data_IF_616073101213
#
_entry.id   IF_616073101213
#
_cell.length_a   1.000
_cell.length_b   1.000
_cell.length_c   1.000
_cell.angle_alpha   90.00
_cell.angle_beta   90.00
_cell.angle_gamma   90.00
#
_symmetry.space_group_name_H-M   'P 1'
#
loop_
_entity.id
_entity.type
_entity.pdbx_description
1 polymer ?
#
# COMPACT_ATOMS: atom_id res chain seq x y z
N UNK A 1 -27.93 -22.39 16.50
CA UNK A 1 -26.88 -21.54 16.68
C UNK A 1 -26.80 -21.51 14.73
N UNK A 2 -26.91 -20.52 13.99
CA UNK A 2 -26.73 -21.15 12.85
C UNK A 2 -25.25 -20.29 12.21
N UNK A 3 -24.65 -21.42 11.83
CA UNK A 3 -23.37 -21.99 11.58
C UNK A 3 -23.11 -21.01 9.70
N UNK A 4 -22.63 -20.14 9.91
CA UNK A 4 -22.55 -19.54 8.37
C UNK A 4 -20.91 -19.40 8.03
N UNK A 5 -20.67 -20.49 6.94
CA UNK A 5 -19.16 -20.37 6.64
C UNK A 5 -19.11 -19.40 5.09
N UNK A 6 -18.73 -19.03 4.86
CA UNK A 6 -17.96 -17.81 3.63
C UNK A 6 -17.19 -18.93 3.15
N UNK A 7 -17.85 -19.56 2.20
CA UNK A 7 -17.04 -20.64 0.91
C UNK A 7 -16.80 -19.99 0.06
N UNK A 8 -16.91 -18.75 -0.50
CA UNK A 8 -16.44 -18.09 -1.53
C UNK A 8 -15.56 -17.18 -1.39
N UNK A 9 -14.54 -16.62 -2.06
CA UNK A 9 -14.08 -15.21 -1.43
C UNK A 9 -13.73 -14.31 -3.39
N UNK A 10 -14.59 -14.87 -4.08
CA UNK A 10 -14.27 -13.74 -5.33
C UNK A 10 -14.65 -12.31 -4.89
N UNK A 11 -13.70 -11.39 -5.44
CA UNK A 11 -14.50 -10.02 -4.99
C UNK A 11 -13.08 -9.20 -4.22
N UNK A 12 -12.65 -10.15 -3.15
CA UNK A 12 -12.09 -9.54 -2.08
C UNK A 12 -10.62 -9.25 -2.64
N UNK A 13 -10.01 -9.72 -3.62
CA UNK A 13 -8.28 -9.28 -4.43
C UNK A 13 -7.37 -10.09 -2.99
N UNK A 14 -7.79 -11.26 -2.40
CA UNK A 14 -6.98 -11.82 -1.85
C UNK A 14 -7.03 -11.68 -0.37
N UNK A 15 -8.34 -10.73 -0.05
CA UNK A 15 -8.07 -10.06 1.41
C UNK A 15 -8.27 -11.57 2.18
N UNK A 16 -7.97 -11.79 3.79
CA UNK A 16 -8.84 -13.09 4.39
C UNK A 16 -9.52 -12.65 5.52
N UNK A 17 -10.57 -13.22 5.72
CA UNK A 17 -11.27 -12.82 6.63
C UNK A 17 -11.63 -13.95 7.42
N UNK A 18 -11.72 -13.91 8.77
CA UNK A 18 -11.62 -15.11 9.89
C UNK A 18 -13.04 -15.74 9.67
N UNK A 19 -13.20 -16.85 9.66
CA UNK A 19 -14.45 -18.07 10.00
C UNK A 19 -15.51 -17.39 10.92
N UNK A 20 -15.22 -16.51 11.96
CA UNK A 20 -15.64 -16.18 12.94
C UNK A 20 -15.95 -14.07 13.03
N UNK A 21 -15.54 -13.87 11.73
CA UNK A 21 -16.18 -12.23 11.54
C UNK A 21 -17.52 -12.52 11.74
N UNK A 22 -17.96 -11.26 12.16
CA UNK A 22 -19.40 -10.72 12.60
C UNK A 22 -19.98 -10.01 11.08
N UNK A 23 -21.12 -9.71 10.94
CA UNK A 23 -21.71 -9.68 9.42
C UNK A 23 -21.36 -8.56 9.32
N UNK A 24 -21.00 -7.57 10.30
CA UNK A 24 -20.40 -6.07 10.36
C UNK A 24 -19.09 -5.61 9.86
N UNK A 25 -18.33 -6.60 10.12
CA UNK A 25 -16.60 -6.83 10.28
C UNK A 25 -17.21 -7.16 8.29
N UNK A 26 -17.86 -8.48 8.35
CA UNK A 26 -17.91 -8.66 6.54
C UNK A 26 -18.39 -7.23 5.87
N UNK A 27 -19.06 -6.26 6.20
CA UNK A 27 -19.63 -5.20 5.70
C UNK A 27 -18.89 -4.28 5.32
N UNK A 28 -18.22 -3.86 6.47
CA UNK A 28 -17.26 -2.69 6.55
C UNK A 28 -15.96 -3.19 5.79
N UNK A 29 -15.39 -4.60 5.53
CA UNK A 29 -14.39 -5.20 4.54
C UNK A 29 -14.88 -4.82 3.40
N UNK A 30 -16.12 -5.49 3.40
CA UNK A 30 -16.67 -5.06 1.36
C UNK A 30 -16.35 -4.13 0.79
N UNK A 31 -17.16 -2.62 2.00
CA UNK A 31 -17.47 -1.28 1.70
C UNK A 31 -15.87 -1.01 1.61
N UNK A 32 -14.96 -0.78 2.32
CA UNK A 32 -13.44 -0.81 2.31
C UNK A 32 -12.76 -0.89 0.80
N UNK A 33 -12.89 -2.93 0.63
CA UNK A 33 -12.27 -3.13 -1.18
C UNK A 33 -13.05 -2.92 -1.74
N UNK A 34 -14.64 -2.27 -2.06
CA UNK A 34 -14.88 -1.62 -2.87
C UNK A 34 -14.39 -0.20 -3.33
N UNK A 35 -14.24 0.32 -1.97
CA UNK A 35 -13.44 1.79 -2.40
C UNK A 35 -12.08 1.71 -2.82
N UNK A 36 -11.33 1.21 -2.46
CA UNK A 36 -9.89 1.09 -2.50
C UNK A 36 -9.02 -0.01 -3.46
N UNK A 37 -10.76 -0.85 -4.22
CA UNK A 37 -9.70 -2.10 -4.76
C UNK A 37 -8.59 -3.17 -4.15
N UNK A 38 -8.07 -3.63 -4.73
CA UNK A 38 -6.84 -4.33 -5.04
C UNK A 38 -5.92 -3.97 -3.74
N UNK A 39 -5.65 -2.75 -4.13
CA UNK A 39 -4.82 -2.04 -2.93
C UNK A 39 -5.02 -2.30 -1.54
N UNK A 40 -6.70 -2.08 -1.35
CA UNK A 40 -7.20 -1.92 0.10
C UNK A 40 -7.09 -3.35 0.80
N UNK A 41 -6.92 -4.22 -0.15
CA UNK A 41 -7.06 -5.25 0.38
C UNK A 41 -5.29 -6.01 0.49
N UNK A 42 -4.56 -5.57 -0.40
CA UNK A 42 -2.90 -5.81 0.11
C UNK A 42 -2.62 -4.81 1.40
N UNK A 43 -3.18 -3.67 1.66
CA UNK A 43 -2.91 -3.11 2.66
C UNK A 43 -3.90 -3.44 3.91
N UNK A 44 -4.48 -3.96 3.65
CA UNK A 44 -5.48 -5.13 5.21
C UNK A 44 -4.76 -5.87 5.07
N UNK A 45 -4.03 -6.81 4.50
CA UNK A 45 -3.11 -7.90 4.86
C UNK A 45 -2.37 -7.59 5.95
N UNK A 46 -1.60 -6.22 5.05
CA UNK A 46 0.00 -6.02 5.44
C UNK A 46 -0.65 -5.92 7.33
N UNK A 47 -1.51 -4.80 7.17
CA UNK A 47 -1.90 -4.34 8.88
C UNK A 47 -3.20 -5.63 9.73
N UNK A 48 -2.82 -7.60 9.03
CA UNK A 48 -2.98 -8.17 9.77
C UNK A 48 -4.20 -8.97 9.83
N UNK A 49 -5.22 -8.47 8.78
CA UNK A 49 -6.75 -8.09 8.81
C UNK A 49 -7.29 -6.90 9.52
N UNK A 50 -6.62 -5.85 10.52
CA UNK A 50 -6.82 -4.93 10.85
C UNK A 50 -7.61 -3.83 10.30
N UNK A 51 -8.42 -4.03 10.10
CA UNK A 51 -9.34 -2.75 9.31
C UNK A 51 -9.23 -1.34 9.52
N UNK A 52 -9.21 -0.80 11.19
CA UNK A 52 -9.20 0.23 11.34
C UNK A 52 -7.62 0.95 10.94
N UNK A 53 -6.56 0.20 11.33
CA UNK A 53 -5.59 0.68 10.81
C UNK A 53 -5.02 0.40 9.66
N UNK A 54 -5.74 -0.22 8.88
CA UNK A 54 -5.60 -0.07 7.23
C UNK A 54 -6.18 0.97 6.71
N UNK A 55 -7.57 1.56 7.23
CA UNK A 55 -8.52 2.18 6.66
C UNK A 55 -7.43 3.80 7.36
N UNK A 56 -6.87 3.52 8.41
CA UNK A 56 -6.02 4.82 9.10
C UNK A 56 -4.73 4.84 8.05
N UNK A 57 -4.00 4.42 8.04
CA UNK A 57 -2.91 4.43 6.61
C UNK A 57 -3.13 5.19 5.37
N UNK A 58 -4.08 5.04 4.82
CA UNK A 58 -4.78 5.81 3.62
C UNK A 58 -4.86 7.25 4.21
N UNK A 59 -4.75 8.25 5.30
CA UNK A 59 -4.36 9.64 5.37
C UNK A 59 -2.67 9.28 5.01
N UNK A 60 -1.97 8.80 5.23
CA UNK A 60 -0.45 8.80 4.83
C UNK A 60 -0.25 8.32 3.39
N UNK A 61 -1.63 7.92 2.54
CA UNK A 61 -0.93 7.74 1.33
C UNK A 61 -0.11 8.78 0.50
N UNK A 62 1.04 8.48 -0.04
CA UNK A 62 1.53 9.41 -0.74
C UNK A 62 1.43 9.07 -2.37
N UNK A 63 0.79 8.33 -2.84
CA UNK A 63 0.33 8.43 -4.22
C UNK A 63 0.73 7.28 -5.06
N UNK A 64 0.33 6.77 -6.64
CA UNK A 64 0.70 5.79 -7.50
C UNK A 64 2.01 6.49 -8.34
N UNK A 65 3.00 5.61 -8.47
CA UNK A 65 4.16 5.81 -8.78
C UNK A 65 4.46 4.85 -10.36
N UNK A 66 5.38 4.99 -11.41
CA UNK A 66 5.48 3.58 -11.95
C UNK A 66 6.59 2.75 -11.41
N UNK A 67 7.75 3.33 -10.59
CA UNK A 67 8.41 2.31 -9.56
C UNK A 67 8.86 3.41 -8.35
N UNK A 68 8.76 2.28 -7.22
CA UNK A 68 9.68 3.12 -6.04
C UNK A 68 10.60 4.14 -6.24
N UNK A 69 11.69 3.76 -7.76
CA UNK A 69 12.50 4.35 -7.63
C UNK A 69 12.20 5.96 -8.57
N UNK A 70 11.22 5.73 -9.15
CA UNK A 70 10.57 7.27 -9.35
C UNK A 70 9.77 7.99 -8.13
N UNK A 71 9.13 7.31 -7.20
CA UNK A 71 8.93 8.45 -6.30
C UNK A 71 10.15 8.25 -5.55
N UNK A 72 11.23 8.10 -5.47
CA UNK A 72 12.47 8.88 -4.87
C UNK A 72 13.11 9.59 -5.62
N UNK A 73 12.64 9.80 -6.71
CA UNK A 73 13.32 10.40 -7.15
C UNK A 73 12.66 11.85 -7.16
N UNK A 74 11.67 11.79 -7.41
CA UNK A 74 9.82 12.76 -7.72
C UNK A 74 10.15 13.60 -6.06
N UNK A 75 10.40 12.95 -5.07
CA UNK A 75 10.76 13.35 -3.75
C UNK A 75 11.64 14.11 -3.84
N UNK A 76 12.84 13.40 -4.12
CA UNK A 76 14.11 14.48 -4.12
C UNK A 76 14.18 15.69 -4.75
N UNK A 77 13.41 15.65 -5.95
CA UNK A 77 13.31 16.59 -6.63
C UNK A 77 12.68 18.00 -6.06
N UNK A 78 11.28 17.15 -4.82
CA UNK A 78 11.05 18.92 -4.74
C UNK A 78 11.31 18.99 -3.47
N UNK A 79 12.29 17.92 -2.74
CA UNK A 79 12.50 18.13 -1.42
C UNK A 79 14.24 18.24 -0.88
N UNK A 80 14.81 17.67 -1.73
CA UNK A 80 16.09 17.76 -1.76
C UNK A 80 16.74 18.62 -2.36
N UNK A 81 18.30 18.33 -2.31
CA UNK A 81 19.63 19.84 -2.88
C UNK A 81 19.47 19.48 -4.22
N UNK A 82 19.77 20.49 -5.05
CA UNK A 82 20.13 20.20 -6.56
C UNK A 82 21.35 20.11 -6.72
N UNK A 83 20.75 19.01 -7.97
CA UNK A 83 21.85 17.73 -8.26
C UNK A 83 22.53 18.46 -9.50
N UNK A 84 23.87 18.80 -9.68
CA UNK A 84 24.62 19.08 -10.57
C UNK A 84 24.42 18.38 -11.85
N UNK A 85 23.70 18.72 -13.12
CA UNK A 85 23.77 18.43 -14.14
C UNK A 85 24.53 17.17 -14.58
N UNK A 86 26.45 17.08 -14.52
CA UNK A 86 26.87 16.14 -14.33
C UNK A 86 26.62 15.22 -13.44
N UNK A 87 25.57 14.75 -12.49
CA UNK A 87 26.15 13.74 -11.61
C UNK A 87 24.54 13.47 -11.83
N UNK A 88 23.25 14.00 -12.59
CA UNK A 88 21.97 13.57 -12.65
C UNK A 88 21.86 11.84 -13.33
N UNK A 89 22.94 11.45 -13.67
CA UNK A 89 22.44 10.11 -14.52
C UNK A 89 23.30 8.95 -14.00
N UNK A 90 23.68 9.78 -12.78
CA UNK A 90 24.68 8.46 -11.78
C UNK A 90 24.17 8.27 -10.78
N UNK A 91 22.97 9.07 -10.19
CA UNK A 91 22.37 8.48 -8.79
C UNK A 91 21.49 7.08 -9.20
N UNK A 92 21.65 6.67 -7.88
CA UNK A 92 20.59 5.41 -8.03
C UNK A 92 19.66 5.67 -7.35
N UNK A 93 18.45 5.84 -7.38
CA UNK A 93 17.07 5.74 -6.96
C UNK A 93 16.57 5.16 -6.53
N UNK A 94 16.95 3.32 -7.17
CA UNK A 94 16.40 2.26 -6.96
C UNK A 94 17.07 1.87 -6.05
N UNK A 95 18.55 2.92 -5.79
CA UNK A 95 18.95 2.20 -4.41
C UNK A 95 18.27 3.18 -3.04
N UNK A 96 18.05 4.12 -2.91
CA UNK A 96 17.42 5.29 -2.20
C UNK A 96 16.22 4.81 -1.60
N UNK A 97 15.18 4.51 -3.10
CA UNK A 97 13.95 3.88 -2.64
C UNK A 97 13.94 2.78 -1.62
N UNK A 98 14.64 1.58 -1.98
CA UNK A 98 14.73 0.37 -0.95
C UNK A 98 15.71 0.84 0.22
N UNK A 99 16.27 1.79 0.60
CA UNK A 99 17.11 1.94 1.96
C UNK A 99 15.79 2.91 2.60
N UNK A 100 15.53 3.33 1.78
CA UNK A 100 13.71 4.32 3.09
C UNK A 100 12.93 3.19 3.01
N UNK A 101 12.44 2.16 2.34
CA UNK A 101 11.00 0.64 2.48
C UNK A 101 12.11 -0.07 3.58
N UNK A 102 13.53 -0.30 3.63
CA UNK A 102 14.24 -1.02 4.03
C UNK A 102 14.35 -0.24 6.00
N UNK A 103 14.66 0.74 5.96
CA UNK A 103 14.46 2.03 7.11
C UNK A 103 13.37 2.04 7.78
N UNK A 104 12.24 1.81 7.06
CA UNK A 104 10.85 1.96 7.43
C UNK A 104 10.42 3.40 7.77
N UNK A 105 10.59 4.23 6.87
CA UNK A 105 10.28 5.38 6.32
C UNK A 105 9.07 5.46 5.47
N UNK A 106 8.98 4.63 4.65
CA UNK A 106 7.70 3.96 3.68
C UNK A 106 7.33 2.63 3.40
N UNK A 107 6.15 2.43 3.21
CA UNK A 107 5.21 1.21 2.65
C UNK A 107 4.82 1.36 1.50
N UNK A 108 5.54 0.19 0.78
CA UNK A 108 5.46 -0.30 -0.73
C UNK A 108 4.07 -0.89 -1.04
N UNK A 109 3.57 -1.09 -2.30
CA UNK A 109 2.75 -1.69 -2.65
C UNK A 109 2.33 -1.71 -4.12
N UNK A 110 2.58 -3.00 -4.97
CA UNK A 110 2.33 -3.27 -6.43
C UNK A 110 1.32 -3.67 -6.65
N UNK A 111 0.11 -3.07 -7.46
CA UNK A 111 -1.08 -3.40 -7.82
C UNK A 111 -0.56 -3.81 -9.38
N UNK A 112 -0.18 -3.65 -10.44
CA UNK A 112 0.17 -4.00 -11.56
C UNK A 112 1.60 -3.58 -12.02
N UNK A 113 1.43 -3.79 -13.54
CA UNK A 113 3.06 -3.06 -14.02
C UNK A 113 2.45 -1.28 -13.91
N UNK A 114 4.36 -0.94 -13.83
CA UNK A 114 4.13 0.36 -13.48
C UNK A 114 2.99 0.84 -12.63
N UNK A 115 2.36 0.31 -11.91
CA UNK A 115 1.33 1.03 -10.86
C UNK A 115 1.87 0.28 -9.14
N UNK A 116 2.47 1.45 -8.69
CA UNK A 116 3.31 1.09 -7.22
C UNK A 116 2.63 2.27 -6.62
N UNK A 117 2.03 1.63 -5.21
CA UNK A 117 1.67 2.59 -4.32
C UNK A 117 2.24 2.88 -3.13
N UNK A 118 2.73 3.95 -2.77
CA UNK A 118 3.54 4.52 -1.83
C UNK A 118 2.98 4.88 -0.47
N UNK A 119 3.03 4.54 0.63
CA UNK A 119 2.45 5.18 1.57
C UNK A 119 4.11 5.49 2.86
N UNK A 120 3.60 6.85 3.54
CA UNK A 120 4.47 7.24 4.21
C UNK A 120 4.12 6.39 5.90
N UNK A 121 5.39 5.60 6.56
CA UNK A 121 5.35 5.04 7.84
C UNK A 121 5.36 6.39 8.77
N UNK A 122 4.59 6.08 10.26
CA UNK A 122 4.26 7.32 11.30
C UNK A 122 5.19 6.53 12.62
#
# INVERSE_FOLDING_TARGET
AEEWAIHDYEGFEGAHLSEYASFETVCNLADFIAEHGRLGALVHRHFGDDLEQAEASFDDYAGTYASRADFAEDLHRDTGTEIPAALEYYIDWSALARDMELGGDIMVFETGFEDVHVFWTR
#
